data_IF_809855376704
#
_entry.id   IF_809855376704
#
_cell.length_a   1.000
_cell.length_b   1.000
_cell.length_c   1.000
_cell.angle_alpha   90.00
_cell.angle_beta   90.00
_cell.angle_gamma   90.00
#
_symmetry.space_group_name_H-M   'P 1'
#
loop_
_entity.id
_entity.type
_entity.pdbx_description
1 polymer ?
2 non-polymer ?
3 water ?
#
# COMPACT_ATOMS: atom_id res chain seq x y z
N UNK A 1 -2.08 9.19 13.16
CA UNK A 1 -1.67 9.58 11.78
C UNK A 1 -2.87 9.99 10.94
N UNK A 2 -2.72 11.09 10.21
CA UNK A 2 -3.79 11.59 9.35
C UNK A 2 -3.35 12.85 8.62
N UNK A 3 -3.87 13.04 7.41
CA UNK A 3 -3.54 14.23 6.62
C UNK A 3 -4.83 14.89 6.15
N UNK A 4 -4.71 15.77 5.16
CA UNK A 4 -5.87 16.48 4.63
C UNK A 4 -6.79 15.62 3.76
N UNK A 5 -6.84 14.32 4.01
CA UNK A 5 -7.71 13.44 3.22
C UNK A 5 -7.87 12.02 3.75
N UNK A 6 -6.84 11.49 4.40
CA UNK A 6 -6.93 10.14 4.95
C UNK A 6 -6.57 10.13 6.42
N UNK A 7 -7.04 9.10 7.12
CA UNK A 7 -6.77 8.94 8.54
C UNK A 7 -6.55 7.46 8.83
N UNK A 8 -5.49 7.16 9.57
CA UNK A 8 -5.18 5.78 9.91
C UNK A 8 -5.83 5.42 11.24
N UNK A 9 -6.54 4.31 11.27
CA UNK A 9 -7.20 3.87 12.49
C UNK A 9 -7.28 2.35 12.52
N UNK A 10 -7.50 1.80 13.70
CA UNK A 10 -7.61 0.36 13.84
C UNK A 10 -8.90 -0.08 13.17
N UNK A 11 -8.81 -1.08 12.30
CA UNK A 11 -9.98 -1.58 11.61
C UNK A 11 -10.71 -2.54 12.54
N UNK A 12 -12.05 -2.44 12.62
CA UNK A 12 -12.81 -3.33 13.49
C UNK A 12 -12.50 -4.79 13.17
N UNK A 13 -12.12 -5.04 11.92
CA UNK A 13 -11.78 -6.38 11.47
C UNK A 13 -10.31 -6.69 11.74
N UNK A 14 -9.46 -6.36 10.78
CA UNK A 14 -8.03 -6.61 10.92
C UNK A 14 -7.30 -5.64 11.83
N UNK A 15 -6.07 -5.29 11.45
CA UNK A 15 -5.28 -4.37 12.24
C UNK A 15 -5.56 -2.92 11.90
N UNK A 16 -4.54 -2.22 11.41
CA UNK A 16 -4.70 -0.82 11.04
C UNK A 16 -5.05 -0.69 9.56
N UNK A 17 -5.73 0.40 9.22
CA UNK A 17 -6.12 0.63 7.85
C UNK A 17 -6.15 2.12 7.57
N UNK A 18 -6.26 2.47 6.29
CA UNK A 18 -6.32 3.87 5.89
C UNK A 18 -7.76 4.15 5.49
N UNK A 19 -8.37 5.14 6.12
CA UNK A 19 -9.76 5.50 5.85
C UNK A 19 -9.89 6.91 5.29
N UNK A 20 -10.85 7.09 4.39
CA UNK A 20 -11.07 8.39 3.78
C UNK A 20 -11.58 9.37 4.83
N UNK A 21 -10.96 10.54 4.90
CA UNK A 21 -11.36 11.58 5.85
C UNK A 21 -12.19 12.61 5.09
N UNK A 22 -12.28 12.41 3.78
CA UNK A 22 -13.03 13.29 2.91
C UNK A 22 -13.53 12.46 1.75
N UNK A 23 -14.58 12.93 1.08
CA UNK A 23 -15.13 12.21 -0.06
C UNK A 23 -14.08 12.18 -1.16
N UNK A 24 -14.02 11.08 -1.89
CA UNK A 24 -13.06 10.91 -2.98
C UNK A 24 -13.75 10.61 -4.29
N UNK A 25 -13.23 11.19 -5.37
CA UNK A 25 -13.78 10.96 -6.70
C UNK A 25 -12.98 9.85 -7.36
N UNK A 26 -13.54 9.24 -8.40
CA UNK A 26 -12.86 8.16 -9.10
C UNK A 26 -11.61 8.63 -9.84
N UNK A 27 -10.52 7.89 -9.68
CA UNK A 27 -9.28 8.23 -10.34
C UNK A 27 -8.50 9.35 -9.68
N UNK A 28 -8.95 9.78 -8.50
CA UNK A 28 -8.28 10.86 -7.78
C UNK A 28 -7.04 10.36 -7.05
N UNK A 29 -6.17 11.29 -6.67
CA UNK A 29 -4.94 10.97 -5.97
C UNK A 29 -5.16 10.85 -4.47
N UNK A 30 -4.84 9.69 -3.93
CA UNK A 30 -5.00 9.45 -2.50
C UNK A 30 -3.71 9.71 -1.76
N UNK A 31 -2.61 9.22 -2.31
CA UNK A 31 -1.31 9.38 -1.66
C UNK A 31 -0.14 9.04 -2.57
N UNK A 32 0.93 9.82 -2.46
CA UNK A 32 2.15 9.55 -3.20
C UNK A 32 3.22 9.65 -2.12
N UNK A 33 4.06 8.64 -2.03
CA UNK A 33 5.11 8.64 -1.02
C UNK A 33 6.40 8.12 -1.60
N UNK A 34 7.50 8.42 -0.92
CA UNK A 34 8.81 7.96 -1.34
C UNK A 34 8.98 6.54 -0.79
N UNK A 35 9.85 5.75 -1.41
CA UNK A 35 10.09 4.38 -0.95
C UNK A 35 11.59 4.17 -0.78
N UNK A 36 11.94 3.25 0.11
CA UNK A 36 13.35 2.90 0.32
C UNK A 36 13.49 1.63 -0.52
N UNK A 37 14.45 1.62 -1.43
CA UNK A 37 14.62 0.49 -2.33
C UNK A 37 15.98 -0.17 -2.18
N UNK A 38 15.98 -1.49 -2.04
CA UNK A 38 17.21 -2.26 -1.88
C UNK A 38 17.01 -3.60 -2.55
N UNK A 39 18.11 -4.30 -2.86
CA UNK A 39 18.02 -5.62 -3.48
C UNK A 39 17.14 -6.53 -2.63
N UNK A 40 16.41 -7.44 -3.29
CA UNK A 40 15.52 -8.36 -2.59
C UNK A 40 16.13 -9.05 -1.38
N UNK A 41 17.36 -9.54 -1.51
CA UNK A 41 17.97 -10.27 -0.41
C UNK A 41 18.51 -9.44 0.76
N UNK A 42 18.33 -8.12 0.69
CA UNK A 42 18.78 -7.23 1.76
C UNK A 42 17.74 -7.11 2.85
N UNK A 43 16.52 -7.54 2.54
CA UNK A 43 15.41 -7.45 3.48
C UNK A 43 15.21 -8.77 4.21
N UNK A 44 14.98 -8.70 5.51
CA UNK A 44 14.72 -9.93 6.24
C UNK A 44 13.25 -10.23 6.08
N UNK A 45 12.69 -10.97 7.03
CA UNK A 45 11.28 -11.31 6.94
C UNK A 45 10.42 -10.28 7.67
N UNK A 46 11.07 -9.36 8.38
CA UNK A 46 10.36 -8.33 9.15
C UNK A 46 9.22 -7.65 8.39
N UNK A 47 9.50 -7.22 7.16
CA UNK A 47 8.50 -6.51 6.37
C UNK A 47 7.90 -7.35 5.24
N UNK A 48 8.00 -8.67 5.36
CA UNK A 48 7.47 -9.55 4.33
C UNK A 48 6.01 -9.25 3.98
N UNK A 49 5.25 -8.72 4.93
CA UNK A 49 3.85 -8.42 4.67
C UNK A 49 3.58 -7.02 4.13
N UNK A 50 4.65 -6.28 3.83
CA UNK A 50 4.51 -4.90 3.37
C UNK A 50 5.29 -4.54 2.11
N UNK A 51 6.34 -5.29 1.82
CA UNK A 51 7.19 -5.02 0.67
C UNK A 51 6.62 -5.40 -0.69
N UNK A 52 6.99 -4.64 -1.72
CA UNK A 52 6.60 -4.99 -3.07
C UNK A 52 7.92 -5.14 -3.82
N UNK A 53 7.89 -5.88 -4.92
CA UNK A 53 9.11 -6.17 -5.66
C UNK A 53 8.96 -6.10 -7.17
N UNK A 54 10.04 -5.72 -7.84
CA UNK A 54 10.10 -5.64 -9.29
C UNK A 54 11.50 -6.10 -9.66
N UNK A 55 11.60 -7.23 -10.35
CA UNK A 55 12.90 -7.78 -10.74
C UNK A 55 13.71 -8.18 -9.50
N UNK A 56 14.88 -7.57 -9.32
CA UNK A 56 15.73 -7.91 -8.18
C UNK A 56 15.70 -6.87 -7.07
N UNK A 57 14.71 -5.98 -7.12
CA UNK A 57 14.59 -4.93 -6.11
C UNK A 57 13.26 -5.00 -5.37
N UNK A 58 13.30 -4.65 -4.08
CA UNK A 58 12.10 -4.59 -3.26
C UNK A 58 12.09 -3.23 -2.62
N UNK A 59 10.89 -2.73 -2.33
CA UNK A 59 10.75 -1.39 -1.79
C UNK A 59 9.75 -1.31 -0.66
N UNK A 60 10.06 -0.46 0.31
CA UNK A 60 9.20 -0.23 1.46
C UNK A 60 8.63 1.18 1.32
N UNK A 61 7.31 1.29 1.24
CA UNK A 61 6.69 2.61 1.10
C UNK A 61 6.63 3.38 2.42
N UNK A 62 7.04 4.64 2.38
CA UNK A 62 7.01 5.46 3.58
C UNK A 62 5.67 6.20 3.58
N UNK A 63 5.55 7.24 4.39
CA UNK A 63 4.28 7.95 4.46
C UNK A 63 3.23 6.94 4.89
N UNK A 64 2.04 6.96 4.28
CA UNK A 64 1.00 6.00 4.64
C UNK A 64 0.97 4.82 3.66
N UNK A 65 1.87 4.84 2.68
CA UNK A 65 1.90 3.81 1.67
C UNK A 65 1.85 2.35 2.09
N UNK A 66 2.50 2.00 3.19
CA UNK A 66 2.51 0.60 3.61
C UNK A 66 1.35 0.25 4.54
N UNK A 67 0.52 1.24 4.87
CA UNK A 67 -0.61 1.02 5.78
C UNK A 67 -1.89 0.58 5.08
N UNK A 68 -2.00 0.91 3.79
CA UNK A 68 -3.19 0.54 3.04
C UNK A 68 -3.35 -0.97 3.06
N UNK A 69 -4.54 -1.43 3.43
CA UNK A 69 -4.81 -2.86 3.48
C UNK A 69 -5.20 -3.38 2.11
N UNK A 70 -5.03 -4.68 1.92
CA UNK A 70 -5.37 -5.33 0.66
C UNK A 70 -6.77 -5.90 0.76
N UNK A 71 -7.53 -5.78 -0.32
CA UNK A 71 -8.90 -6.27 -0.34
C UNK A 71 -9.20 -7.05 -1.61
N UNK A 72 -10.17 -7.95 -1.52
CA UNK A 72 -10.57 -8.74 -2.67
C UNK A 72 -11.42 -7.83 -3.57
N UNK A 73 -11.98 -6.79 -2.97
CA UNK A 73 -12.80 -5.81 -3.68
C UNK A 73 -12.25 -4.41 -3.35
N UNK A 74 -11.07 -4.08 -3.90
CA UNK A 74 -10.42 -2.79 -3.66
C UNK A 74 -11.10 -1.60 -4.33
N UNK A 75 -10.93 -0.42 -3.73
CA UNK A 75 -11.49 0.79 -4.30
C UNK A 75 -10.33 1.70 -4.73
N UNK A 76 -9.14 1.12 -4.79
CA UNK A 76 -7.95 1.87 -5.20
C UNK A 76 -6.90 0.95 -5.82
N UNK A 77 -5.89 1.56 -6.43
CA UNK A 77 -4.80 0.81 -7.05
C UNK A 77 -3.49 1.51 -6.72
N UNK A 78 -2.39 0.78 -6.79
CA UNK A 78 -1.09 1.37 -6.50
C UNK A 78 -0.24 1.40 -7.77
N UNK A 79 0.62 2.40 -7.87
CA UNK A 79 1.50 2.57 -9.02
C UNK A 79 2.91 2.93 -8.54
N UNK A 80 3.92 2.25 -9.06
CA UNK A 80 5.30 2.54 -8.68
C UNK A 80 6.08 3.08 -9.88
N UNK A 81 6.82 4.16 -9.66
CA UNK A 81 7.62 4.74 -10.73
C UNK A 81 8.71 3.73 -11.06
N UNK A 82 9.55 4.05 -12.05
CA UNK A 82 10.64 3.17 -12.42
C UNK A 82 11.61 3.13 -11.24
N UNK A 83 12.22 1.98 -11.00
CA UNK A 83 13.16 1.89 -9.89
C UNK A 83 12.46 1.87 -8.54
N UNK A 84 11.14 1.77 -8.55
CA UNK A 84 10.34 1.72 -7.33
C UNK A 84 10.55 2.89 -6.37
N UNK A 85 11.12 3.98 -6.88
CA UNK A 85 11.39 5.14 -6.03
C UNK A 85 10.14 5.81 -5.45
N UNK A 86 9.04 5.79 -6.20
CA UNK A 86 7.81 6.41 -5.72
C UNK A 86 6.58 5.54 -5.88
N UNK A 87 5.68 5.66 -4.91
CA UNK A 87 4.43 4.92 -4.95
C UNK A 87 3.29 5.92 -5.00
N UNK A 88 2.26 5.58 -5.76
CA UNK A 88 1.10 6.43 -5.88
C UNK A 88 -0.12 5.55 -5.69
N UNK A 89 -1.09 6.06 -4.94
CA UNK A 89 -2.32 5.33 -4.69
C UNK A 89 -3.43 6.14 -5.35
N UNK A 90 -4.13 5.53 -6.30
CA UNK A 90 -5.22 6.22 -6.98
C UNK A 90 -6.51 5.45 -6.74
N UNK A 91 -7.61 6.18 -6.55
CA UNK A 91 -8.89 5.52 -6.34
C UNK A 91 -9.31 4.97 -7.70
N UNK A 92 -10.12 3.92 -7.68
CA UNK A 92 -10.61 3.33 -8.91
C UNK A 92 -12.13 3.35 -8.83
N UNK A 93 -12.63 4.00 -7.79
CA UNK A 93 -14.06 4.13 -7.54
C UNK A 93 -14.25 5.33 -6.64
N UNK A 94 -15.45 5.92 -6.64
CA UNK A 94 -15.63 7.06 -5.75
C UNK A 94 -15.54 6.49 -4.33
N UNK A 95 -15.06 7.29 -3.38
CA UNK A 95 -14.94 6.79 -2.02
C UNK A 95 -15.54 7.77 -1.03
N UNK A 96 -16.54 7.31 -0.30
CA UNK A 96 -17.21 8.14 0.69
C UNK A 96 -16.36 8.29 1.94
N UNK A 97 -16.64 9.33 2.71
CA UNK A 97 -15.92 9.60 3.95
C UNK A 97 -16.18 8.46 4.93
N UNK A 98 -15.12 7.95 5.54
CA UNK A 98 -15.27 6.86 6.50
C UNK A 98 -15.00 5.48 5.93
N UNK A 99 -15.00 5.36 4.61
CA UNK A 99 -14.74 4.07 3.96
C UNK A 99 -13.25 3.77 4.00
N UNK A 100 -12.88 2.52 4.24
CA UNK A 100 -11.47 2.17 4.25
C UNK A 100 -10.99 2.19 2.81
N UNK A 101 -9.76 2.64 2.60
CA UNK A 101 -9.18 2.69 1.27
C UNK A 101 -8.31 1.45 1.16
N UNK A 102 -8.61 0.60 0.18
CA UNK A 102 -7.86 -0.63 0.01
C UNK A 102 -7.36 -0.84 -1.41
N UNK A 103 -6.31 -1.65 -1.53
CA UNK A 103 -5.72 -1.99 -2.81
C UNK A 103 -5.83 -3.50 -2.96
N UNK A 104 -5.62 -4.00 -4.17
CA UNK A 104 -5.72 -5.44 -4.40
C UNK A 104 -4.47 -6.17 -3.92
N UNK A 105 -4.51 -7.50 -4.02
CA UNK A 105 -3.37 -8.31 -3.65
C UNK A 105 -2.51 -8.39 -4.91
N UNK A 106 -1.86 -7.27 -5.23
CA UNK A 106 -1.03 -7.19 -6.41
C UNK A 106 0.06 -8.23 -6.44
N UNK A 107 0.40 -8.68 -7.65
CA UNK A 107 1.42 -9.70 -7.84
C UNK A 107 2.81 -9.21 -7.42
N UNK A 108 3.01 -7.90 -7.42
CA UNK A 108 4.31 -7.35 -7.03
C UNK A 108 4.52 -7.33 -5.51
N UNK A 109 3.47 -7.62 -4.75
CA UNK A 109 3.59 -7.66 -3.29
C UNK A 109 4.15 -9.00 -2.82
N UNK A 110 5.15 -8.96 -1.95
CA UNK A 110 5.74 -10.19 -1.42
C UNK A 110 4.64 -11.13 -0.94
N UNK A 111 3.64 -10.54 -0.29
CA UNK A 111 2.50 -11.23 0.28
C UNK A 111 1.78 -12.20 -0.67
N UNK A 112 1.92 -11.99 -1.97
CA UNK A 112 1.28 -12.87 -2.94
C UNK A 112 2.08 -14.16 -3.12
N UNK A 113 3.24 -14.24 -2.48
CA UNK A 113 4.09 -15.42 -2.60
C UNK A 113 4.89 -15.70 -1.34
N UNK A 114 4.22 -16.18 -0.27
CA UNK A 114 4.93 -16.48 0.98
C UNK A 114 6.13 -17.38 0.74
N UNK A 115 7.16 -17.22 1.56
CA UNK A 115 8.37 -18.02 1.42
C UNK A 115 8.62 -18.89 2.63
N UNK A 116 9.13 -20.09 2.39
CA UNK A 116 9.42 -21.05 3.45
C UNK A 116 10.71 -20.67 4.15
N UNK A 117 11.60 -19.98 3.43
CA UNK A 117 12.87 -19.55 4.00
C UNK A 117 13.09 -18.09 3.68
N UNK A 118 13.98 -17.46 4.43
CA UNK A 118 14.28 -16.05 4.22
C UNK A 118 15.38 -15.55 5.15
N UNK A 119 14.97 -14.77 6.14
CA UNK A 119 15.87 -14.18 7.12
C UNK A 119 15.05 -13.33 8.09
X LIG B 1 -3.22 -2.78 -7.69
X LIG B 1 -3.59 -2.22 -6.38
X LIG B 1 -4.43 -3.15 -8.44
X LIG B 1 -2.46 -1.78 -8.45
X LIG B 1 -2.38 -3.99 -7.49
X LIG C 1 11.19 -20.60 -0.53
X LIG C 1 11.63 -21.95 -0.11
X LIG C 1 9.72 -20.58 -0.64
X LIG C 1 11.62 -19.61 0.48
X LIG C 1 11.79 -20.27 -1.83
#
# INVERSE_FOLDING_TARGET
MFNDRVIVKKSPLGGYGVFARKSFEKGELVEECLCIVRHNDDWGTALEDYLFSRKNMSAMALGFGAIFNHSKDPNARHELTAGLKRMRIFTIKPIAIGEEITISYGDDYWLSRPRLTQN
SO4 S O1 O2 O3 O4
SO4 S O1 O2 O3 O4
#
